data_IF_755354550466
#
_entry.id   IF_755354550466
#
_cell.length_a   1.000
_cell.length_b   1.000
_cell.length_c   1.000
_cell.angle_alpha   90.00
_cell.angle_beta   90.00
_cell.angle_gamma   90.00
#
_symmetry.space_group_name_H-M   'P 1'
#
loop_
_entity.id
_entity.type
_entity.pdbx_description
1 polymer ?
#
# COMPACT_ATOMS: atom_id res chain seq x y z
N UNK A 1 -0.19 5.29 -0.01
CA UNK A 1 0.47 4.83 -1.06
C UNK A 1 0.84 6.94 -1.35
N UNK A 2 0.40 7.94 -0.71
CA UNK A 2 0.47 9.42 -0.61
C UNK A 2 1.52 9.35 -0.12
N UNK A 3 2.36 8.63 0.44
CA UNK A 3 3.56 9.28 1.08
C UNK A 3 3.44 10.27 2.40
N UNK A 4 2.24 10.43 2.96
CA UNK A 4 1.77 11.33 4.06
C UNK A 4 2.27 10.56 5.55
N UNK A 5 3.45 10.62 5.86
CA UNK A 5 3.79 9.95 7.11
C UNK A 5 3.10 10.38 8.52
N UNK A 6 2.76 11.69 8.72
CA UNK A 6 1.57 11.53 9.98
C UNK A 6 0.50 10.89 9.62
N UNK A 7 0.29 10.86 8.75
CA UNK A 7 -1.02 10.08 8.30
C UNK A 7 -1.31 8.40 8.74
N UNK A 8 -0.17 7.84 8.46
CA UNK A 8 0.19 6.83 8.78
C UNK A 8 0.73 6.72 9.96
N UNK A 9 1.34 7.34 10.47
CA UNK A 9 1.96 7.75 12.19
C UNK A 9 0.20 7.40 12.96
N UNK A 10 -0.52 8.21 13.08
CA UNK A 10 -2.01 7.98 13.70
C UNK A 10 -2.66 6.91 13.38
N UNK A 11 -2.55 7.08 11.92
CA UNK A 11 -3.65 5.51 11.76
C UNK A 11 -2.96 4.17 12.28
N UNK A 12 -1.77 3.92 12.49
CA UNK A 12 -1.03 3.45 13.18
C UNK A 12 -1.40 3.36 14.97
N UNK A 13 -1.07 4.31 15.22
CA UNK A 13 -1.36 4.62 16.87
C UNK A 13 -2.82 4.40 17.02
N UNK A 14 -3.46 4.42 16.37
CA UNK A 14 -5.31 3.95 16.58
C UNK A 14 -5.09 2.77 16.28
N UNK A 15 -4.62 1.52 15.40
CA UNK A 15 -4.51 0.22 15.22
C UNK A 15 -4.22 -0.44 16.15
N UNK A 16 -3.02 -0.38 16.77
CA UNK A 16 -2.65 -0.45 18.50
C UNK A 16 -3.15 0.13 19.12
N UNK A 17 -3.83 0.61 19.66
CA UNK A 17 -4.75 0.55 20.53
C UNK A 17 -5.77 0.23 20.28
N UNK A 18 -6.29 -0.22 19.72
CA UNK A 18 -7.43 -1.13 19.43
C UNK A 18 -6.45 -2.68 19.54
N UNK A 19 -5.59 -2.61 19.60
CA UNK A 19 -4.78 -4.16 19.70
C UNK A 19 -5.38 -4.85 18.13
N UNK A 20 -4.94 -4.14 17.48
CA UNK A 20 -5.35 -5.12 16.10
C UNK A 20 -3.98 -5.34 15.69
N UNK A 21 -4.45 -7.31 15.00
CA UNK A 21 -3.42 -7.45 14.25
C UNK A 21 -2.32 -7.19 13.05
N UNK A 22 -0.89 -7.28 13.43
CA UNK A 22 -0.19 -6.83 12.48
C UNK A 22 -0.01 -7.04 11.34
N UNK A 23 -0.43 -8.67 11.14
CA UNK A 23 -0.44 -9.50 9.98
C UNK A 23 -1.89 -8.88 9.42
N UNK A 24 -2.70 -8.39 10.06
CA UNK A 24 -4.14 -8.20 9.32
C UNK A 24 -3.95 -7.00 8.50
N UNK A 25 -2.48 -5.90 9.52
CA UNK A 25 -2.93 -4.28 8.87
C UNK A 25 -2.22 -4.53 7.54
N UNK A 26 -0.84 -5.44 8.21
CA UNK A 26 -0.02 -5.52 6.69
C UNK A 26 -0.89 -6.16 5.17
N UNK A 27 -2.11 -7.08 5.50
CA UNK A 27 -2.52 -7.88 4.52
C UNK A 27 -3.71 -6.35 4.19
N UNK A 28 -4.06 -5.87 4.83
CA UNK A 28 -4.83 -4.37 4.19
C UNK A 28 -4.57 -3.75 3.41
N UNK A 29 -2.57 -3.19 3.66
CA UNK A 29 -2.11 -2.51 3.06
C UNK A 29 -1.79 -3.78 1.12
N UNK A 30 -1.45 -4.70 2.08
CA UNK A 30 -0.95 -5.49 0.70
C UNK A 30 -2.15 -5.78 -0.47
N UNK A 31 -3.18 -6.06 -0.04
CA UNK A 31 -4.16 -5.62 -1.08
C UNK A 31 -4.42 -4.32 -2.07
N UNK A 32 -4.57 -3.52 -1.56
CA UNK A 32 -4.48 -2.12 -1.43
C UNK A 32 -3.31 -1.58 -2.57
N UNK A 33 -2.08 -1.96 -2.32
CA UNK A 33 -1.39 -2.21 -3.16
C UNK A 33 -0.98 -3.34 -4.17
N UNK A 34 -2.02 -4.26 -4.45
CA UNK A 34 -1.98 -5.01 -5.51
C UNK A 34 -3.18 -4.44 -6.19
N UNK A 35 -4.12 -3.63 -6.04
CA UNK A 35 -4.92 -3.67 -6.66
C UNK A 35 -4.65 -2.10 -7.51
N UNK A 36 -3.43 -1.43 -6.56
CA UNK A 36 -2.92 -0.32 -7.57
C UNK A 36 -1.77 -0.64 -8.77
N UNK A 37 -1.35 -2.09 -8.51
CA UNK A 37 -0.24 -2.71 -9.26
C UNK A 37 -1.42 -3.29 -10.61
N UNK A 38 -2.36 -3.68 -10.42
CA UNK A 38 -3.19 -4.48 -11.75
C UNK A 38 -3.73 -3.11 -12.18
N UNK A 39 -4.26 -2.34 -11.32
CA UNK A 39 -4.36 -0.76 -12.51
C UNK A 39 -3.25 -0.36 -13.37
N UNK A 40 -2.11 -0.28 -12.59
CA UNK A 40 -1.13 0.40 -13.18
C UNK A 40 -0.80 -0.63 -14.44
N UNK A 41 -0.94 -1.94 -14.56
CA UNK A 41 -0.54 -2.71 -15.54
C UNK A 41 -1.68 -2.26 -16.31
N UNK A 42 -2.59 -2.53 -16.63
CA UNK A 42 -3.77 -2.23 -17.65
C UNK A 42 -3.49 -1.07 -18.33
N UNK A 43 -3.18 0.07 -17.09
CA UNK A 43 -2.60 0.97 -17.81
C UNK A 43 -1.71 1.15 -18.87
N UNK A 44 -0.18 0.78 -18.30
CA UNK A 44 0.66 0.30 -19.45
C UNK A 44 0.01 -0.29 -20.80
N UNK A 45 -0.97 -1.30 -20.41
CA UNK A 45 -1.65 -2.23 -21.99
C UNK A 45 -2.22 -1.07 -22.53
N UNK A 46 -2.48 0.08 -22.60
CA UNK A 46 -2.84 1.32 -22.90
C UNK A 46 -4.46 1.50 -22.47
N UNK A 47 -5.04 0.63 -21.45
CA UNK A 47 -6.51 0.71 -21.15
C UNK A 47 -6.15 2.46 -20.13
N UNK A 48 -7.08 3.21 -20.21
CA UNK A 48 -7.36 4.50 -19.85
C UNK A 48 -7.62 4.71 -18.19
N UNK A 49 -6.33 5.08 -17.35
CA UNK A 49 -6.30 5.25 -16.01
C UNK A 49 -7.74 4.98 -14.92
N UNK A 50 -8.43 5.64 -15.20
CA UNK A 50 -10.00 5.78 -14.70
C UNK A 50 -10.49 4.67 -15.07
N UNK A 51 -10.72 3.81 -16.88
CA UNK A 51 -11.38 2.85 -16.62
C UNK A 51 -10.63 1.60 -15.52
N UNK A 52 -9.30 1.34 -15.72
CA UNK A 52 -8.40 0.45 -15.39
C UNK A 52 -8.89 0.34 -13.92
N UNK A 53 -8.81 1.57 -13.18
CA UNK A 53 -9.57 1.23 -11.97
C UNK A 53 -10.76 1.05 -11.25
N UNK A 54 -12.02 1.59 -12.38
CA UNK A 54 -13.20 0.65 -12.36
C UNK A 54 -13.35 -0.57 -12.53
N UNK A 55 -12.38 -1.40 -13.68
CA UNK A 55 -12.66 -2.23 -13.65
C UNK A 55 -11.40 -3.34 -12.57
N UNK A 56 -11.43 -3.18 -11.45
CA UNK A 56 -10.77 -3.66 -10.51
C UNK A 56 -11.80 -4.32 -9.51
N UNK A 57 -11.63 -5.69 -8.85
CA UNK A 57 -12.05 -6.75 -8.50
C UNK A 57 -11.71 -6.90 -7.03
N UNK A 58 -11.85 -6.48 -6.06
CA UNK A 58 -13.64 -6.12 -5.91
C UNK A 58 -13.65 -4.25 -6.39
N UNK A 59 -14.60 -4.01 -6.53
CA UNK A 59 -15.12 -2.62 -7.10
C UNK A 59 -14.54 -1.30 -6.10
N UNK A 60 -13.77 -0.73 -6.32
CA UNK A 60 -13.28 0.74 -5.11
C UNK A 60 -14.37 1.60 -4.84
N UNK A 61 -14.51 1.59 -4.25
CA UNK A 61 -15.72 3.40 -4.00
C UNK A 61 -15.06 4.54 -4.42
N UNK A 62 -15.95 5.31 -5.35
CA UNK A 62 -15.48 6.52 -6.09
C UNK A 62 -14.87 7.15 -5.48
N UNK A 63 -14.90 7.78 -4.39
CA UNK A 63 -13.81 8.56 -3.35
C UNK A 63 -12.51 8.21 -3.62
N UNK A 64 -11.92 6.67 -3.42
CA UNK A 64 -11.00 6.01 -3.19
C UNK A 64 -10.75 5.87 -4.93
N UNK A 65 -11.52 5.84 -5.74
CA UNK A 65 -11.08 5.53 -7.72
C UNK A 65 -10.16 6.98 -7.72
N UNK A 66 -10.89 8.01 -7.34
CA UNK A 66 -9.73 9.64 -7.76
C UNK A 66 -8.96 9.32 -6.97
N UNK A 67 -8.49 9.08 -6.01
CA UNK A 67 -7.44 8.96 -4.93
C UNK A 67 -6.38 7.88 -5.47
N UNK A 68 -6.62 6.84 -6.11
CA UNK A 68 -6.30 5.82 -7.02
C UNK A 68 -5.35 5.93 -8.24
N UNK A 69 -6.48 6.86 -8.75
CA UNK A 69 -5.54 7.64 -10.28
C UNK A 69 -4.81 8.62 -10.22
N UNK A 70 -5.00 9.15 -9.27
CA UNK A 70 -3.44 10.41 -9.03
C UNK A 70 -2.62 9.22 -8.24
N UNK A 71 -2.80 8.59 -7.63
CA UNK A 71 -1.70 8.21 -7.20
C UNK A 71 -0.77 6.86 -8.51
N UNK A 72 -1.70 6.45 -9.42
CA UNK A 72 -1.04 6.04 -10.66
C UNK A 72 -0.44 6.62 -11.23
N UNK A 73 -0.23 8.30 -11.66
CA UNK A 73 0.10 9.07 -12.01
C UNK A 73 2.01 9.32 -11.74
N UNK A 74 2.24 8.66 -10.47
CA UNK A 74 3.83 8.83 -9.64
C UNK A 74 4.17 7.55 -9.52
N UNK A 75 3.08 6.35 -9.29
CA UNK A 75 3.74 4.85 -9.08
C UNK A 75 3.85 4.09 -10.07
N UNK A 76 4.85 3.92 -10.58
CA UNK A 76 5.20 2.43 -11.98
C UNK A 76 4.82 1.47 -11.46
N UNK A 77 4.25 0.44 -12.24
CA UNK A 77 4.72 -0.81 -12.10
C UNK A 77 5.54 -1.37 -11.73
N UNK A 78 6.57 -1.24 -11.58
CA UNK A 78 8.16 -1.61 -10.53
C UNK A 78 8.23 -1.37 -9.50
N UNK A 79 7.44 -0.14 -9.13
CA UNK A 79 7.76 0.52 -7.22
C UNK A 79 6.70 -0.20 -7.05
N UNK A 80 5.09 -0.78 -7.78
CA UNK A 80 4.33 -1.44 -6.54
C UNK A 80 4.63 -2.32 -6.52
N UNK A 81 5.18 -3.02 -7.23
CA UNK A 81 5.37 -4.65 -6.84
C UNK A 81 6.51 -5.11 -5.93
N UNK A 82 7.59 -4.00 -5.98
CA UNK A 82 8.39 -3.91 -4.80
C UNK A 82 7.61 -3.33 -3.32
N UNK A 83 6.92 -3.12 -3.50
CA UNK A 83 6.24 -2.47 -1.97
C UNK A 83 5.39 -3.36 -2.13
N UNK A 84 4.85 -4.40 -3.00
CA UNK A 84 3.60 -5.29 -2.46
C UNK A 84 4.83 -6.81 -1.59
N UNK A 85 6.22 -6.87 -2.51
CA UNK A 85 7.07 -8.01 -1.87
C UNK A 85 7.39 -7.27 -0.94
N UNK A 86 7.77 -5.98 -0.65
CA UNK A 86 8.61 -5.73 1.26
C UNK A 86 7.34 -5.73 1.59
N UNK A 87 5.91 -5.52 1.72
CA UNK A 87 4.55 -6.00 2.69
C UNK A 87 4.81 -7.49 3.00
N UNK A 88 5.31 -8.20 1.86
CA UNK A 88 4.89 -10.07 1.78
C UNK A 88 6.29 -10.15 3.07
N UNK A 89 7.42 -9.56 2.54
CA UNK A 89 8.68 -10.20 3.70
C UNK A 89 8.07 -9.58 5.43
N UNK A 90 7.80 -8.30 5.07
CA UNK A 90 7.13 -8.08 6.55
C UNK A 90 6.34 -8.83 7.44
N UNK A 91 5.18 -9.28 6.94
CA UNK A 91 4.31 -10.52 7.00
C UNK A 91 4.79 -11.73 6.92
N UNK A 92 5.78 -12.01 6.96
CA UNK A 92 6.67 -13.51 7.31
C UNK A 92 7.81 -13.07 8.14
N UNK A 93 8.18 -11.84 8.53
CA UNK A 93 8.80 -11.70 9.40
C UNK A 93 7.91 -11.23 10.70
N UNK A 94 6.61 -10.61 10.70
CA UNK A 94 5.98 -10.68 11.66
C UNK A 94 5.33 -12.28 12.23
N UNK A 95 5.25 -13.05 11.34
CA UNK A 95 4.91 -14.07 11.74
C UNK A 95 6.21 -15.71 12.43
N UNK A 96 7.13 -15.29 11.91
CA UNK A 96 8.12 -15.91 12.40
C UNK A 96 8.88 -15.71 13.52
N UNK A 97 8.56 -14.27 14.17
CA UNK A 97 8.55 -13.97 15.09
C UNK A 97 10.08 -13.62 15.80
N UNK A 98 10.10 -13.30 16.49
CA UNK A 98 11.65 -12.47 17.33
C UNK A 98 11.49 -11.06 17.68
N UNK A 99 10.91 -10.41 18.17
CA UNK A 99 10.31 -9.09 18.41
C UNK A 99 9.07 -8.63 18.13
N UNK A 100 8.89 -7.10 18.82
CA UNK A 100 7.54 -6.79 18.77
C UNK A 100 7.17 -6.52 17.47
N UNK A 101 6.18 -7.52 16.57
CA UNK A 101 5.21 -7.40 15.80
C UNK A 101 4.80 -5.80 15.14
N UNK A 102 4.30 -5.00 16.04
CA UNK A 102 3.87 -3.77 15.57
C UNK A 102 5.27 -2.73 15.03
N UNK A 103 6.43 -2.93 15.68
CA UNK A 103 7.33 -2.24 15.09
C UNK A 103 7.84 -2.72 13.84
N UNK A 104 8.06 -4.26 13.46
CA UNK A 104 8.01 -4.67 12.46
C UNK A 104 7.45 -4.30 11.14
N UNK A 105 5.89 -4.03 11.46
CA UNK A 105 4.96 -3.74 10.55
C UNK A 105 5.09 -1.90 9.91
N UNK A 106 5.17 -1.60 11.66
CA UNK A 106 5.50 0.27 11.19
C UNK A 106 7.11 0.27 10.48
N UNK A 107 7.89 -0.31 10.75
CA UNK A 107 9.06 0.11 10.17
C UNK A 107 8.60 -0.33 8.89
N UNK A 108 8.22 -1.16 7.94
CA UNK A 108 7.52 -1.97 6.58
C UNK A 108 7.18 -0.53 6.41
N UNK A 109 6.30 -0.15 6.65
CA UNK A 109 4.87 0.51 6.64
C UNK A 109 5.80 2.08 5.88
N UNK A 110 6.49 2.53 7.07
CA UNK A 110 7.54 3.97 6.81
C UNK A 110 7.95 3.84 5.84
N UNK A 111 8.67 2.39 5.47
CA UNK A 111 9.89 2.71 4.29
C UNK A 111 9.17 2.87 3.12
N UNK A 112 7.89 2.46 2.79
CA UNK A 112 6.92 2.64 1.58
C UNK A 112 6.67 3.75 1.27
N UNK A 113 6.32 4.65 2.57
CA UNK A 113 5.68 6.23 2.58
C UNK A 113 7.33 6.78 2.55
N UNK A 114 8.62 6.41 2.66
CA UNK A 114 9.57 7.25 2.07
C UNK A 114 9.81 7.22 0.52
N UNK A 115 9.45 5.93 0.35
CA UNK A 115 9.63 5.62 -1.28
C UNK A 115 8.94 6.31 -1.91
N UNK A 116 7.72 6.47 -1.62
CA UNK A 116 6.56 7.28 -2.34
C UNK A 116 7.00 8.92 -2.38
N UNK A 117 7.74 9.41 -1.71
CA UNK A 117 8.74 10.87 -1.41
C UNK A 117 9.97 11.04 -2.34
N UNK A 118 10.70 9.80 -2.62
CA UNK A 118 11.94 9.97 -2.90
C UNK A 118 11.52 10.21 -4.60
N UNK A 119 10.04 9.01 -4.74
CA UNK A 119 10.01 9.28 -6.48
C UNK A 119 8.98 10.64 -6.69
N UNK A 120 8.81 11.57 -5.56
CA UNK A 120 7.79 12.83 -6.25
C UNK A 120 9.30 14.11 -6.17
N UNK A 121 10.67 13.61 -5.90
CA UNK A 121 11.72 14.94 -6.29
C UNK A 121 12.12 14.48 -7.70
#
# INVERSE_FOLDING_TARGET
ADGQIDWLQHGLEKAWSESQNAVMVLRGCQGYFRQLLGASRASQAGTPVAQAVKSLRPPVHFRLQDKMAAQLRVWTPDSLFDAVNRLQDAELSVKQGGGNDEIFAGQALLGICLRRQKSGR
#
